data_IF_531031814738
#
_entry.id   IF_531031814738
#
_cell.length_a   1.000
_cell.length_b   1.000
_cell.length_c   1.000
_cell.angle_alpha   90.00
_cell.angle_beta   90.00
_cell.angle_gamma   90.00
#
_symmetry.space_group_name_H-M   'P 1'
#
loop_
_entity.id
_entity.type
_entity.pdbx_description
1 polymer ?
#
# COMPACT_ATOMS: atom_id res chain seq x y z
N UNK A 1 2.20 15.09 5.62
CA UNK A 1 2.95 13.24 5.89
C UNK A 1 4.41 13.70 4.81
N UNK A 2 5.40 13.91 4.88
CA UNK A 2 6.94 13.03 3.86
C UNK A 2 6.71 11.85 3.72
N UNK A 3 6.09 10.84 2.77
CA UNK A 3 6.54 9.96 2.84
C UNK A 3 7.96 9.44 2.00
N UNK A 4 8.23 8.24 3.11
CA UNK A 4 9.42 7.71 2.28
C UNK A 4 10.07 7.11 0.93
N UNK A 5 11.01 7.31 0.49
CA UNK A 5 10.90 7.20 -0.77
C UNK A 5 10.02 6.22 -1.90
N UNK A 6 10.17 4.99 -0.83
CA UNK A 6 9.39 3.47 -1.19
C UNK A 6 8.11 3.13 -0.05
N UNK A 7 7.13 3.36 -0.68
CA UNK A 7 6.18 2.94 0.12
C UNK A 7 5.39 1.33 -0.21
N UNK A 8 5.29 0.51 0.20
CA UNK A 8 4.53 -1.11 -0.08
C UNK A 8 3.21 -0.82 1.13
N UNK A 9 2.49 -1.03 -0.16
CA UNK A 9 0.87 -1.32 0.05
C UNK A 9 0.66 -3.15 0.64
N UNK A 10 0.30 -3.27 1.81
CA UNK A 10 0.37 -4.76 1.90
C UNK A 10 -1.43 -5.06 2.69
N UNK A 11 -1.77 -6.44 2.54
CA UNK A 11 -2.78 -6.44 3.25
C UNK A 11 -3.60 -7.86 2.56
N UNK A 12 -4.64 -8.19 3.39
CA UNK A 12 -5.37 -9.31 2.66
C UNK A 12 -5.96 -9.50 1.31
N UNK A 13 -6.37 -10.27 0.02
CA UNK A 13 -7.36 -10.00 -0.87
C UNK A 13 -8.56 -9.31 -0.37
N UNK A 14 -8.57 -8.67 -1.45
CA UNK A 14 -9.94 -7.51 -1.01
C UNK A 14 -9.90 -6.38 -0.46
N UNK A 15 -8.94 -6.03 0.60
CA UNK A 15 -8.77 -4.96 1.48
C UNK A 15 -8.73 -3.55 0.86
N UNK A 16 -8.57 -3.71 -0.60
CA UNK A 16 -8.77 -2.11 -1.80
C UNK A 16 -7.06 -1.71 -1.77
N UNK A 17 -6.13 -2.77 -1.79
CA UNK A 17 -5.01 -2.09 -1.93
C UNK A 17 -3.86 -1.21 -2.99
N UNK A 18 -4.71 -1.73 -4.25
CA UNK A 18 -4.34 -1.07 -5.89
C UNK A 18 -4.84 0.36 -5.86
N UNK A 19 -6.52 0.57 -5.26
CA UNK A 19 -7.42 1.64 -5.32
C UNK A 19 -6.70 2.55 -4.13
N UNK A 20 -6.13 2.08 -3.01
CA UNK A 20 -5.82 3.18 -2.22
C UNK A 20 -4.41 3.88 -2.72
N UNK A 21 -3.39 3.14 -3.55
CA UNK A 21 -2.60 2.91 -4.39
C UNK A 21 -2.64 4.76 -4.99
N UNK A 22 -3.87 3.79 -6.51
CA UNK A 22 -4.04 5.26 -6.73
C UNK A 22 -4.72 6.39 -6.39
N UNK A 23 -4.99 6.43 -5.35
CA UNK A 23 -5.73 7.79 -4.44
C UNK A 23 -4.44 8.51 -4.17
N UNK A 24 -3.24 7.23 -2.96
CA UNK A 24 -1.95 8.08 -2.69
C UNK A 24 -1.34 8.91 -4.03
N UNK A 25 -1.32 8.12 -5.21
CA UNK A 25 -0.68 8.61 -6.01
C UNK A 25 -0.78 9.37 -6.59
N UNK A 26 -2.13 9.86 -6.36
CA UNK A 26 -3.31 11.23 -6.88
C UNK A 26 -3.12 12.45 -5.72
N UNK A 27 -2.90 12.25 -4.20
CA UNK A 27 -2.91 13.27 -3.76
C UNK A 27 -0.99 13.70 -3.85
N UNK A 28 -0.24 12.76 -3.79
CA UNK A 28 0.95 13.38 -3.67
C UNK A 28 1.55 13.50 -5.40
N UNK A 29 1.19 13.17 -6.36
CA UNK A 29 1.43 13.39 -7.85
C UNK A 29 0.95 14.11 -8.12
N UNK A 30 -0.71 14.48 -8.29
CA UNK A 30 -1.55 15.74 -8.75
C UNK A 30 -1.55 17.21 -7.24
N UNK A 31 -2.22 16.83 -6.27
CA UNK A 31 -2.56 18.00 -5.25
C UNK A 31 -1.21 18.48 -4.39
N UNK A 32 -0.03 17.69 -4.09
CA UNK A 32 0.52 18.18 -3.66
C UNK A 32 1.92 18.22 -4.36
N UNK A 33 1.87 18.00 -5.59
CA UNK A 33 3.07 18.34 -6.69
C UNK A 33 4.13 19.66 -6.50
N UNK A 34 3.24 20.46 -5.99
CA UNK A 34 4.27 22.34 -5.71
C UNK A 34 4.76 21.91 -4.71
N UNK A 35 4.29 21.02 -3.16
CA UNK A 35 5.31 21.27 -1.93
C UNK A 35 6.05 20.14 -2.08
N UNK A 36 5.87 18.90 -2.75
CA UNK A 36 6.41 17.94 -2.76
C UNK A 36 7.27 17.38 -3.94
N UNK A 37 8.10 18.34 -4.88
CA UNK A 37 8.95 17.85 -6.12
C UNK A 37 9.11 16.59 -6.57
N UNK A 38 8.46 15.86 -5.85
CA UNK A 38 8.65 14.19 -5.98
C UNK A 38 7.76 13.62 -7.17
N UNK A 39 8.33 13.01 -8.00
CA UNK A 39 7.96 11.99 -9.54
C UNK A 39 7.50 10.69 -8.69
N UNK A 40 5.85 10.29 -8.65
CA UNK A 40 5.30 9.27 -8.41
C UNK A 40 5.14 8.23 -9.43
N UNK A 41 6.05 7.09 -9.01
CA UNK A 41 5.83 6.03 -10.05
C UNK A 41 5.16 4.90 -9.25
N UNK A 42 4.28 4.22 -9.82
CA UNK A 42 3.30 2.99 -9.59
C UNK A 42 4.15 1.49 -9.61
N UNK A 43 4.20 0.57 -9.32
CA UNK A 43 5.00 -0.72 -8.72
C UNK A 43 4.15 -1.46 -8.80
N UNK A 44 3.69 -2.79 -9.61
CA UNK A 44 2.94 -3.91 -9.13
C UNK A 44 3.94 -4.85 -8.66
N UNK A 45 3.94 -5.40 -7.96
CA UNK A 45 5.15 -6.73 -7.61
C UNK A 45 3.31 -8.21 -7.57
N UNK A 46 2.21 -7.74 -7.83
CA UNK A 46 1.10 -8.62 -8.08
C UNK A 46 1.15 -9.42 -9.71
N UNK A 47 2.13 -10.07 -9.62
CA UNK A 47 2.20 -11.14 -11.04
C UNK A 47 1.68 -12.22 -11.07
N UNK A 48 0.92 -12.73 -10.47
CA UNK A 48 -0.01 -13.63 -10.37
C UNK A 48 -1.57 -13.82 -11.09
N UNK A 49 -2.41 -12.79 -10.12
CA UNK A 49 -3.47 -12.33 -10.07
C UNK A 49 -3.53 -11.71 -11.88
N UNK A 50 -4.47 -12.43 -12.69
CA UNK A 50 -4.98 -12.13 -13.90
C UNK A 50 -5.56 -10.94 -13.46
N UNK A 51 -5.42 -9.51 -14.66
CA UNK A 51 -5.83 -7.99 -14.79
C UNK A 51 -5.03 -7.02 -13.24
N UNK A 52 -4.54 -7.75 -12.57
CA UNK A 52 -3.42 -6.86 -11.71
C UNK A 52 -2.83 -5.65 -12.52
N UNK A 53 -2.24 -6.06 -13.23
CA UNK A 53 -1.57 -5.16 -13.98
C UNK A 53 -1.94 -3.60 -14.79
N UNK A 54 -3.47 -4.58 -15.48
CA UNK A 54 -4.75 -3.82 -16.30
C UNK A 54 -4.77 -2.84 -15.64
N UNK A 55 -5.24 -4.10 -14.11
CA UNK A 55 -6.04 -2.78 -13.19
C UNK A 55 -5.10 -1.16 -12.40
N UNK A 56 -3.90 -0.98 -12.31
CA UNK A 56 -3.21 -0.27 -12.03
C UNK A 56 -2.68 0.21 -13.09
N UNK A 57 -2.87 -0.27 -14.31
CA UNK A 57 -1.87 0.68 -15.23
C UNK A 57 -3.40 1.55 -15.64
N UNK A 58 -4.50 1.62 -15.80
CA UNK A 58 -5.65 2.11 -16.04
C UNK A 58 -5.79 3.17 -15.32
N UNK A 59 -5.70 3.32 -14.01
CA UNK A 59 -5.19 4.31 -12.49
C UNK A 59 -3.67 4.98 -13.33
N UNK A 60 -2.77 4.68 -13.75
CA UNK A 60 -1.55 4.95 -13.85
C UNK A 60 -1.43 6.04 -15.36
N UNK A 61 -2.19 5.43 -16.01
CA UNK A 61 -2.66 6.20 -17.42
C UNK A 61 -3.96 7.48 -17.09
N UNK A 62 -5.05 7.37 -16.02
CA UNK A 62 -5.68 8.16 -15.80
C UNK A 62 -5.02 9.35 -14.88
N UNK A 63 -3.79 9.07 -14.00
CA UNK A 63 -3.35 9.62 -13.58
C UNK A 63 -2.19 10.56 -14.20
N UNK A 64 -1.62 10.19 -15.75
CA UNK A 64 -0.66 10.50 -16.23
C UNK A 64 0.92 10.27 -15.42
N UNK A 65 0.29 9.00 -14.90
CA UNK A 65 1.70 8.49 -14.03
C UNK A 65 2.41 7.13 -14.60
N UNK A 66 3.50 6.87 -14.59
CA UNK A 66 4.44 5.85 -15.00
C UNK A 66 4.03 4.53 -13.92
N UNK A 67 3.96 3.26 -14.89
CA UNK A 67 3.47 1.81 -13.92
C UNK A 67 4.65 0.83 -14.65
N UNK A 68 5.23 0.32 -13.77
CA UNK A 68 6.05 -0.94 -13.65
C UNK A 68 5.25 -2.01 -13.20
N UNK A 69 5.90 -3.58 -13.87
CA UNK A 69 5.69 -4.78 -13.54
C UNK A 69 6.95 -5.10 -12.87
N UNK A 70 7.06 -5.76 -11.62
CA UNK A 70 8.04 -6.41 -11.00
C UNK A 70 8.04 -7.99 -10.91
N UNK A 71 8.56 -8.59 -11.72
CA UNK A 71 8.67 -10.66 -11.33
C UNK A 71 9.73 -10.78 -10.60
N UNK A 72 10.09 -10.10 -9.86
CA UNK A 72 11.39 -11.06 -9.40
C UNK A 72 12.71 -9.59 -8.48
N UNK A 73 13.41 -10.47 -8.42
CA UNK A 73 14.57 -9.50 -7.00
C UNK A 73 15.31 -8.36 -8.02
N UNK A 74 15.73 -9.08 -8.75
CA UNK A 74 16.82 -8.93 -10.02
C UNK A 74 16.08 -7.89 -11.15
N UNK A 75 14.81 -7.61 -10.84
CA UNK A 75 13.92 -6.58 -11.78
C UNK A 75 13.48 -5.08 -10.36
N UNK A 76 13.94 -5.49 -9.74
CA UNK A 76 13.22 -4.86 -8.51
C UNK A 76 14.48 -3.86 -7.90
N UNK A 77 15.66 -4.45 -7.84
CA UNK A 77 16.60 -4.27 -7.72
C UNK A 77 17.61 -2.66 -8.90
N UNK A 78 16.86 -3.06 -10.08
CA UNK A 78 17.27 -2.59 -11.61
C UNK A 78 16.57 -1.72 -11.43
N UNK A 79 15.27 -1.37 -10.83
CA UNK A 79 14.17 -0.14 -10.90
C UNK A 79 14.85 0.38 -9.89
N UNK A 80 14.88 0.40 -8.80
CA UNK A 80 15.95 0.93 -7.50
C UNK A 80 16.88 2.45 -8.08
N UNK A 81 17.69 1.37 -8.78
CA UNK A 81 18.89 1.81 -9.36
C UNK A 81 18.74 2.99 -10.17
N UNK A 82 17.66 2.48 -10.64
CA UNK A 82 17.12 3.65 -12.24
C UNK A 82 16.42 4.74 -11.79
N UNK A 83 15.63 4.71 -10.80
CA UNK A 83 15.11 5.54 -10.06
C UNK A 83 15.57 6.26 -9.46
N UNK A 84 15.23 8.19 -9.20
CA UNK A 84 15.78 8.92 -8.70
C UNK A 84 15.17 9.03 -6.88
N UNK A 85 16.75 9.35 -6.28
CA UNK A 85 16.28 9.37 -4.88
C UNK A 85 15.16 10.53 -4.72
N UNK A 86 14.57 11.36 -5.40
CA UNK A 86 13.37 12.08 -4.94
C UNK A 86 12.17 11.31 -6.00
N UNK A 87 12.25 9.78 -6.48
CA UNK A 87 11.15 9.85 -6.82
C UNK A 87 10.21 8.98 -5.67
N UNK A 88 8.67 9.18 -5.68
CA UNK A 88 7.92 8.04 -4.72
C UNK A 88 7.66 6.94 -5.29
N UNK A 89 7.99 5.82 -5.14
CA UNK A 89 8.07 4.56 -5.33
C UNK A 89 6.25 3.82 -4.64
N UNK A 90 5.54 3.78 -5.14
CA UNK A 90 4.38 3.51 -4.76
C UNK A 90 3.90 1.96 -4.95
N UNK A 91 4.29 0.97 -4.09
CA UNK A 91 4.37 -0.40 -4.38
C UNK A 91 2.66 -1.28 -4.22
N UNK A 92 2.38 -1.76 -5.44
CA UNK A 92 1.33 -2.76 -4.95
C UNK A 92 1.61 -3.86 -5.02
N UNK A 93 1.12 -4.44 -3.86
CA UNK A 93 1.02 -6.20 -3.51
C UNK A 93 0.18 -7.27 -3.74
N UNK A 94 0.60 -8.54 -3.64
CA UNK A 94 -0.11 -9.58 -3.62
C UNK A 94 -0.99 -9.57 -2.88
N UNK A 95 -2.32 -9.73 -2.66
CA UNK A 95 -3.55 -10.28 -1.66
C UNK A 95 -3.51 -11.35 -1.32
N UNK A 96 -2.19 -11.42 -0.13
CA UNK A 96 -2.38 -12.60 0.70
C UNK A 96 -3.25 -13.69 1.63
N UNK A 97 -3.44 -14.44 1.92
CA UNK A 97 -4.06 -15.05 3.02
C UNK A 97 -2.66 -15.13 4.06
N UNK A 98 -2.64 -14.65 5.31
CA UNK A 98 -2.15 -15.15 6.33
C UNK A 98 -1.25 -16.44 6.88
N UNK A 99 -1.86 -17.45 5.49
CA UNK A 99 -1.32 -18.78 5.79
C UNK A 99 -0.39 -19.30 4.53
N UNK A 100 -0.75 -18.12 3.93
CA UNK A 100 0.12 -18.62 2.39
C UNK A 100 1.74 -18.18 3.07
N UNK A 101 2.53 -19.04 3.47
CA UNK A 101 3.99 -19.19 3.73
C UNK A 101 5.01 -18.69 2.44
N UNK A 102 4.59 -19.74 1.28
CA UNK A 102 5.58 -19.33 0.19
C UNK A 102 5.77 -18.04 -0.38
N UNK A 103 4.31 -17.39 -0.52
CA UNK A 103 4.42 -16.21 -1.04
C UNK A 103 4.44 -14.93 0.30
N UNK A 104 4.75 -15.23 1.23
CA UNK A 104 5.02 -14.47 2.33
C UNK A 104 6.54 -14.40 2.03
N UNK A 105 7.09 -15.63 1.89
CA UNK A 105 8.97 -15.47 1.95
C UNK A 105 9.39 -14.80 0.74
N UNK A 106 8.40 -15.11 -0.55
CA UNK A 106 8.92 -14.13 -1.52
C UNK A 106 9.00 -12.54 -1.69
N UNK A 107 7.53 -12.20 -0.98
CA UNK A 107 7.64 -10.80 -0.40
C UNK A 107 8.61 -10.33 0.83
N UNK A 108 8.93 -11.30 1.51
CA UNK A 108 10.15 -10.88 2.58
C UNK A 108 11.43 -10.73 1.79
N UNK A 109 11.16 -11.40 0.80
CA UNK A 109 12.68 -10.96 0.08
C UNK A 109 12.86 -10.06 -0.89
N UNK A 110 11.70 -9.52 -1.92
CA UNK A 110 11.29 -8.37 -2.43
C UNK A 110 11.78 -7.06 -1.30
N UNK A 111 11.00 -7.01 -0.21
CA UNK A 111 11.24 -6.14 0.90
C UNK A 111 12.34 -5.59 1.64
N UNK A 112 13.43 -7.10 1.25
CA UNK A 112 14.72 -7.11 2.18
C UNK A 112 15.69 -6.05 1.32
N UNK A 113 15.02 -5.52 0.13
CA UNK A 113 15.94 -5.09 -1.21
C UNK A 113 16.16 -3.78 -0.97
N UNK A 114 15.31 -2.64 -1.14
CA UNK A 114 15.05 -1.36 -0.43
C UNK A 114 15.58 -1.12 0.75
N UNK A 115 16.58 0.17 0.86
CA UNK A 115 16.83 0.65 2.30
C UNK A 115 15.69 0.71 3.27
N UNK A 116 15.50 -0.01 4.59
CA UNK A 116 14.62 0.53 5.52
C UNK A 116 14.41 1.68 6.20
N UNK A 117 15.32 2.69 5.83
CA UNK A 117 15.03 4.23 6.17
C UNK A 117 14.66 4.76 5.09
N UNK A 118 14.03 4.34 4.20
CA UNK A 118 13.73 4.90 2.74
C UNK A 118 12.54 3.79 2.56
N UNK A 119 12.26 3.14 3.86
CA UNK A 119 10.83 2.34 3.41
C UNK A 119 9.87 2.50 4.19
N UNK A 120 8.68 2.65 3.93
CA UNK A 120 7.50 2.49 4.54
C UNK A 120 6.84 0.87 4.47
N UNK A 121 6.15 0.26 5.14
CA UNK A 121 5.68 -0.88 4.60
C UNK A 121 4.07 -0.68 5.17
N UNK A 122 3.56 -0.28 4.87
CA UNK A 122 1.80 -0.20 5.25
C UNK A 122 0.51 -1.08 4.92
N UNK A 123 -0.09 -1.20 6.05
CA UNK A 123 -0.70 -2.52 6.08
C UNK A 123 -2.74 -2.06 5.63
N UNK A 124 -3.03 -2.51 4.78
CA UNK A 124 -4.71 -2.11 4.05
C UNK A 124 -5.29 -2.88 5.70
N UNK A 125 -6.33 -2.56 6.13
CA UNK A 125 -7.29 -3.15 7.04
C UNK A 125 -8.32 -2.63 6.62
N UNK A 126 -9.29 -3.98 6.12
CA UNK A 126 -10.73 -3.27 6.10
C UNK A 126 -11.85 -2.93 7.06
N UNK A 127 -12.45 -1.82 7.16
CA UNK A 127 -13.25 -1.32 8.39
C UNK A 127 -14.24 -2.58 8.40
N UNK A 128 -14.47 -3.41 7.64
CA UNK A 128 -15.57 -4.01 8.43
C UNK A 128 -14.94 -5.50 9.46
N UNK A 129 -13.46 -5.32 9.46
CA UNK A 129 -13.24 -6.48 9.93
C UNK A 129 -13.29 -7.00 11.46
N UNK A 130 -13.63 -8.34 12.03
CA UNK A 130 -14.12 -8.29 13.29
C UNK A 130 -12.51 -8.25 14.11
N UNK A 131 -13.07 -7.78 15.19
CA UNK A 131 -11.80 -7.43 16.35
C UNK A 131 -10.81 -8.39 16.42
N UNK A 132 -10.60 -10.05 16.25
CA UNK A 132 -10.17 -10.88 16.14
C UNK A 132 -9.47 -11.35 14.39
N UNK A 133 -10.41 -11.12 13.85
CA UNK A 133 -9.18 -11.25 12.78
C UNK A 133 -8.49 -9.78 11.99
N UNK A 134 -8.45 -8.59 13.10
CA UNK A 134 -8.06 -7.63 13.08
C UNK A 134 -6.31 -7.76 13.63
N UNK A 135 -6.07 -8.31 14.66
CA UNK A 135 -5.25 -8.95 15.56
C UNK A 135 -4.66 -10.01 14.97
N UNK A 136 -5.26 -11.03 14.55
CA UNK A 136 -4.80 -12.20 13.39
C UNK A 136 -3.72 -11.69 12.44
N UNK A 137 -4.40 -10.75 11.45
CA UNK A 137 -4.02 -9.43 10.34
C UNK A 137 -2.59 -9.22 10.50
N UNK A 138 -2.58 -8.25 11.81
CA UNK A 138 -1.54 -7.65 12.67
C UNK A 138 -0.31 -8.78 12.40
N UNK A 139 -0.90 -9.09 13.63
CA UNK A 139 0.57 -10.18 13.90
C UNK A 139 1.60 -11.18 12.69
N UNK A 140 0.01 -11.60 11.68
CA UNK A 140 0.56 -12.13 10.67
C UNK A 140 1.69 -11.41 9.38
N UNK A 141 0.78 -10.15 9.51
CA UNK A 141 2.28 -9.44 8.76
C UNK A 141 3.39 -8.31 9.50
N UNK A 142 3.66 -8.80 10.92
CA UNK A 142 4.91 -8.07 11.53
C UNK A 142 6.12 -8.19 11.19
N UNK A 143 5.79 -9.50 10.26
CA UNK A 143 7.47 -10.15 9.71
C UNK A 143 7.69 -9.26 8.78
N UNK A 144 6.79 -8.21 8.38
CA UNK A 144 7.21 -7.66 7.34
C UNK A 144 7.45 -5.60 7.41
N UNK A 145 7.90 -5.80 9.05
CA UNK A 145 7.90 -4.66 9.38
C UNK A 145 6.56 -3.21 9.09
N UNK A 146 6.03 -3.75 9.23
CA UNK A 146 4.51 -2.88 8.92
C UNK A 146 4.64 -1.23 10.16
N UNK A 147 4.60 -0.17 9.51
CA UNK A 147 5.05 0.85 10.33
C UNK A 147 3.55 1.61 10.71
N UNK A 148 2.51 1.43 10.03
CA UNK A 148 1.20 2.31 9.93
C UNK A 148 0.30 1.10 9.37
N UNK A 149 -0.66 1.57 8.94
CA UNK A 149 -2.37 1.53 8.38
C UNK A 149 -3.13 2.31 7.67
N UNK A 150 -3.77 1.59 6.91
CA UNK A 150 -4.96 2.59 6.31
C UNK A 150 -5.92 1.45 6.47
N UNK A 151 -6.99 2.07 6.89
CA UNK A 151 -8.45 1.61 7.27
C UNK A 151 -9.45 1.79 5.56
N UNK A 152 -9.40 0.88 4.84
CA UNK A 152 -9.90 1.10 3.72
C UNK A 152 -11.70 0.50 4.32
N UNK A 153 -12.67 0.79 3.12
CA UNK A 153 -14.11 0.71 3.08
C UNK A 153 -14.63 1.10 4.09
N UNK A 154 -14.60 1.98 4.86
CA UNK A 154 -15.23 2.74 5.99
C UNK A 154 -16.52 3.62 5.35
N UNK A 155 -16.91 3.40 4.24
CA UNK A 155 -18.42 3.76 4.02
C UNK A 155 -19.54 2.25 3.77
N UNK A 156 -18.78 0.99 3.95
CA UNK A 156 -19.49 -0.73 4.46
C UNK A 156 -20.14 -0.57 5.66
N UNK A 157 -19.31 0.45 6.48
CA UNK A 157 -19.82 -0.23 7.90
C UNK A 157 -20.06 1.31 8.70
N UNK A 158 -20.86 1.73 9.81
CA UNK A 158 -20.96 2.15 10.61
C UNK A 158 -20.26 2.18 11.83
N UNK A 159 -19.65 1.41 12.12
CA UNK A 159 -18.55 1.31 13.32
C UNK A 159 -17.34 0.67 12.77
N UNK A 160 -16.31 1.43 12.95
CA UNK A 160 -14.83 1.30 12.54
C UNK A 160 -14.29 0.92 13.91
N UNK A 161 -15.07 1.36 15.33
CA UNK A 161 -14.05 0.69 16.67
C UNK A 161 -13.08 -0.20 16.89
N UNK A 162 -13.37 -1.50 16.22
CA UNK A 162 -12.74 -2.77 16.29
C UNK A 162 -11.18 -2.50 15.85
N UNK A 163 -11.52 -1.76 14.43
CA UNK A 163 -10.15 -1.38 13.99
C UNK A 163 -9.39 -0.50 14.24
N UNK A 164 -9.82 0.55 15.14
CA UNK A 164 -9.41 1.62 15.63
C UNK A 164 -8.43 0.95 17.31
N UNK A 165 -9.41 0.23 17.48
CA UNK A 165 -8.72 0.26 19.03
C UNK A 165 -7.51 -0.95 18.97
N UNK A 166 -7.57 -2.12 17.98
CA UNK A 166 -6.64 -3.02 17.80
C UNK A 166 -5.51 -1.95 17.29
N UNK A 167 -5.65 -0.81 16.67
CA UNK A 167 -4.20 -0.08 15.85
C UNK A 167 -3.97 0.80 17.21
N UNK A 168 -4.41 1.23 18.48
CA UNK A 168 -4.29 1.91 19.37
C UNK A 168 -3.41 1.07 19.86
N UNK A 169 -4.20 0.16 20.24
CA UNK A 169 -3.43 -0.93 21.19
C UNK A 169 -2.04 -1.68 20.97
N UNK A 170 -1.77 -1.78 19.85
CA UNK A 170 -0.42 -2.37 19.06
C UNK A 170 0.34 -1.15 18.81
N UNK A 171 -0.29 0.32 18.80
CA UNK A 171 0.43 1.40 18.75
C UNK A 171 0.72 1.45 17.29
N UNK A 172 -0.42 0.60 16.48
CA UNK A 172 0.01 1.11 15.06
C UNK A 172 -0.20 2.73 14.52
N UNK A 173 0.46 3.98 14.19
CA UNK A 173 -0.61 4.49 13.61
C UNK A 173 -1.31 4.52 12.28
N UNK A 174 -2.60 4.57 12.14
CA UNK A 174 -3.54 5.24 10.82
C UNK A 174 -2.84 6.40 10.24
N UNK A 175 -2.73 6.40 8.98
CA UNK A 175 -2.55 7.05 7.92
C UNK A 175 -3.61 7.86 7.10
N UNK A 176 -4.40 7.46 6.87
CA UNK A 176 -5.63 7.35 5.72
C UNK A 176 -6.80 6.46 5.79
N UNK A 177 -8.13 6.86 5.70
CA UNK A 177 -8.89 6.43 5.94
C UNK A 177 -9.69 6.27 4.36
N UNK A 178 -10.25 5.41 3.57
CA UNK A 178 -10.97 5.60 2.62
C UNK A 178 -12.28 5.31 2.34
N UNK A 179 -13.04 5.96 1.65
CA UNK A 179 -14.55 5.64 2.20
C UNK A 179 -15.33 5.85 0.65
N UNK A 180 -14.97 4.91 -0.32
CA UNK A 180 -15.70 5.19 -1.50
C UNK A 180 -14.75 4.64 -2.54
N UNK A 181 -15.06 4.75 -3.71
CA UNK A 181 -14.42 4.01 -5.27
C UNK A 181 -13.36 4.75 -6.05
N UNK A 182 -13.78 6.22 -5.65
CA UNK A 182 -13.75 7.75 -6.49
C UNK A 182 -12.15 7.43 -6.57
N UNK A 183 -11.39 7.73 -7.45
CA UNK A 183 -10.40 8.42 -7.15
C UNK A 183 -9.99 9.45 -8.07
N UNK A 184 -9.93 10.91 -7.03
CA UNK A 184 -8.45 10.96 -6.07
C UNK A 184 -9.70 11.30 -4.98
N UNK A 185 -10.92 11.32 -4.92
CA UNK A 185 -11.39 11.91 -4.01
C UNK A 185 -11.86 11.37 -2.35
N UNK A 186 -12.15 9.98 -2.69
CA UNK A 186 -12.46 8.77 -1.60
C UNK A 186 -11.46 8.49 -0.78
N UNK A 187 -10.51 9.83 -0.27
CA UNK A 187 -9.16 9.48 0.90
C UNK A 187 -8.86 10.31 1.87
N UNK A 188 -9.08 10.45 3.12
CA UNK A 188 -8.69 11.17 3.82
C UNK A 188 -7.46 11.01 5.05
N UNK A 189 -6.77 12.08 5.24
CA UNK A 189 -5.76 11.64 6.09
C UNK A 189 -6.58 11.74 7.63
N UNK A 190 -5.79 10.69 8.24
CA UNK A 190 -6.45 10.44 9.50
C UNK A 190 -5.53 11.57 10.28
N UNK A 191 -6.24 12.30 11.19
CA UNK A 191 -6.11 13.60 11.94
C UNK A 191 -5.70 13.09 13.30
#
# INVERSE_FOLDING_TARGET
LHPPRVCVIMGPTGTGKTTTIAKMAAIYGLQQRKEFKRTVRLITIDSFRIGAFEQIAYFGQALGMSVQKVTGEDEFSALLEQSSPDDLLLVDTIGRSPKDNELGLRMKSLLSIPDKEETAVILALGAMMKSRDVYRTIEAYRQFGIRSVIVTKTDETDSIGEVLSACAELQLPILFFTDGQHVPKDIHKAS
#
